data_IF_076328800058
#
_entry.id   IF_076328800058
#
_cell.length_a   1.000
_cell.length_b   1.000
_cell.length_c   1.000
_cell.angle_alpha   90.00
_cell.angle_beta   90.00
_cell.angle_gamma   90.00
#
_symmetry.space_group_name_H-M   'P 1'
#
loop_
_entity.id
_entity.type
_entity.pdbx_description
1 polymer ?
#
# COMPACT_ATOMS: atom_id res chain seq x y z
N UNK A 1 -13.55 43.18 46.55
CA UNK A 1 -12.92 41.75 46.32
C UNK A 1 -13.44 41.06 45.10
N UNK A 2 -12.14 41.20 44.05
CA UNK A 2 -13.05 40.04 42.79
C UNK A 2 -12.39 38.81 43.19
N UNK A 3 -13.15 37.90 43.07
CA UNK A 3 -12.92 36.42 42.53
C UNK A 3 -12.52 36.37 41.53
N UNK A 4 -11.29 35.46 40.69
CA UNK A 4 -10.99 35.14 39.90
C UNK A 4 -11.24 33.77 39.99
N UNK A 5 -12.79 33.44 38.79
CA UNK A 5 -12.84 31.71 38.92
C UNK A 5 -12.07 31.63 37.52
N UNK A 6 -10.86 30.93 38.38
CA UNK A 6 -10.00 29.75 37.55
C UNK A 6 -10.75 28.90 36.71
N UNK A 7 -11.46 29.13 35.57
CA UNK A 7 -11.96 27.88 34.85
C UNK A 7 -10.61 27.02 34.12
N UNK A 8 -10.63 26.08 34.94
CA UNK A 8 -9.37 25.00 34.23
C UNK A 8 -10.57 24.30 32.80
N UNK A 9 -10.54 24.79 31.90
CA UNK A 9 -10.87 24.34 30.91
C UNK A 9 -9.76 22.88 30.32
N UNK A 10 -10.40 22.05 30.93
CA UNK A 10 -9.94 20.50 30.94
C UNK A 10 -10.32 20.11 29.41
N UNK A 11 -9.10 20.51 28.13
CA UNK A 11 -9.68 20.17 27.03
C UNK A 11 -9.32 18.64 26.84
N UNK A 12 -9.93 17.82 27.35
CA UNK A 12 -9.62 16.66 27.26
C UNK A 12 -9.61 15.76 25.26
N UNK A 13 -8.38 16.65 25.20
CA UNK A 13 -7.70 16.05 23.55
C UNK A 13 -8.26 14.90 23.58
N UNK A 14 -9.68 14.27 22.67
CA UNK A 14 -9.46 12.83 22.28
C UNK A 14 -8.37 12.85 21.39
N UNK A 15 -7.27 12.08 21.52
CA UNK A 15 -6.54 11.36 20.49
C UNK A 15 -7.04 10.63 19.81
N UNK A 16 -7.58 10.89 18.84
CA UNK A 16 -8.09 9.86 17.62
C UNK A 16 -6.68 9.40 17.21
N UNK A 17 -6.32 8.03 17.57
CA UNK A 17 -5.17 7.43 17.18
C UNK A 17 -5.80 6.86 16.12
N UNK A 18 -5.67 7.47 15.05
CA UNK A 18 -5.86 7.76 13.42
C UNK A 18 -4.79 6.75 12.99
N UNK A 19 -4.61 5.38 13.00
CA UNK A 19 -3.77 4.87 12.39
C UNK A 19 -3.18 5.40 11.13
N UNK A 20 -1.93 5.91 11.40
CA UNK A 20 -1.29 7.16 9.81
C UNK A 20 -0.49 5.40 9.07
N UNK A 21 -1.93 4.74 8.16
CA UNK A 21 -1.40 4.47 6.92
C UNK A 21 -0.31 5.83 6.26
N UNK A 22 1.10 5.31 6.08
CA UNK A 22 1.77 5.70 5.19
C UNK A 22 1.47 5.78 4.22
N UNK A 23 1.07 7.21 3.33
CA UNK A 23 0.86 7.38 1.89
C UNK A 23 1.66 7.75 1.49
N UNK A 24 2.05 7.38 0.25
CA UNK A 24 3.47 7.47 -0.86
C UNK A 24 2.60 7.82 -2.14
N UNK A 25 3.24 8.70 -2.90
CA UNK A 25 3.10 9.49 -4.11
C UNK A 25 4.17 9.66 -4.66
N UNK A 26 4.17 9.38 -6.01
CA UNK A 26 4.94 9.44 -7.38
C UNK A 26 3.72 9.13 -8.74
N UNK A 27 4.56 9.32 -9.80
CA UNK A 27 4.20 8.68 -10.89
C UNK A 27 4.24 7.12 -11.28
N UNK A 28 3.24 6.53 -11.73
CA UNK A 28 3.05 5.31 -12.18
C UNK A 28 2.72 5.11 -13.61
N UNK A 29 3.33 4.01 -13.83
CA UNK A 29 3.53 3.78 -15.56
C UNK A 29 2.53 2.39 -15.41
N UNK A 30 2.65 1.98 -16.75
CA UNK A 30 2.30 0.30 -16.95
C UNK A 30 3.31 -0.37 -17.89
N UNK A 31 3.12 -1.69 -18.05
CA UNK A 31 4.14 -2.85 -18.71
C UNK A 31 3.14 -2.73 -20.17
N UNK A 32 3.92 -2.95 -20.90
CA UNK A 32 3.54 -3.34 -22.36
C UNK A 32 3.56 -4.87 -22.38
N UNK A 33 2.31 -5.03 -23.42
CA UNK A 33 2.07 -6.83 -23.72
C UNK A 33 3.18 -7.27 -23.97
N UNK A 34 4.24 -7.11 -24.59
CA UNK A 34 5.12 -7.31 -24.79
C UNK A 34 6.04 -8.70 -23.61
N UNK A 35 5.45 -7.96 -22.46
CA UNK A 35 5.84 -8.52 -21.07
C UNK A 35 5.24 -9.75 -20.85
N UNK A 36 3.59 -10.11 -21.36
CA UNK A 36 3.66 -11.58 -21.26
C UNK A 36 4.01 -12.78 -21.65
N UNK A 37 4.08 -13.52 -20.31
CA UNK A 37 4.45 -14.62 -20.31
C UNK A 37 6.17 -14.67 -19.88
N UNK A 38 6.51 -13.62 -19.26
CA UNK A 38 7.89 -13.11 -19.09
C UNK A 38 8.29 -13.77 -17.35
N UNK A 39 8.94 -14.31 -17.03
CA UNK A 39 9.18 -14.26 -14.98
C UNK A 39 9.39 -12.66 -14.66
N UNK A 40 8.68 -13.14 -13.47
CA UNK A 40 8.65 -12.18 -12.50
C UNK A 40 9.76 -12.48 -11.31
N UNK A 41 10.30 -11.28 -10.88
CA UNK A 41 11.09 -11.36 -9.77
C UNK A 41 10.51 -12.05 -8.38
N UNK A 42 9.46 -11.64 -8.26
CA UNK A 42 8.29 -12.05 -7.26
C UNK A 42 7.87 -13.94 -7.46
N UNK A 43 7.97 -14.28 -8.69
CA UNK A 43 7.65 -15.44 -9.13
C UNK A 43 6.50 -15.54 -10.15
N UNK A 44 6.47 -16.79 -10.84
CA UNK A 44 5.67 -17.07 -11.73
C UNK A 44 5.40 -15.88 -13.11
N UNK A 45 5.03 -15.98 -14.12
CA UNK A 45 4.69 -16.05 -15.39
C UNK A 45 3.77 -13.96 -15.30
N UNK A 46 4.41 -13.29 -15.94
CA UNK A 46 3.66 -11.93 -15.68
C UNK A 46 2.45 -12.85 -16.77
N UNK A 47 1.27 -11.67 -16.54
CA UNK A 47 0.12 -11.34 -16.97
C UNK A 47 -0.39 -9.86 -16.93
N UNK A 48 -0.57 -9.49 -17.90
CA UNK A 48 -1.41 -7.91 -17.78
C UNK A 48 -2.93 -7.81 -18.50
N UNK A 49 -3.38 -8.83 -17.64
CA UNK A 49 -5.01 -8.80 -17.75
C UNK A 49 -5.36 -8.52 -16.20
N UNK A 50 -4.60 -9.61 -15.10
CA UNK A 50 -4.43 -9.40 -13.74
C UNK A 50 -4.02 -8.19 -13.14
N UNK A 51 -4.45 -7.49 -11.92
CA UNK A 51 -4.14 -6.49 -10.85
C UNK A 51 -3.53 -7.00 -9.87
N UNK A 52 -1.87 -6.46 -10.58
CA UNK A 52 -0.62 -6.65 -10.05
C UNK A 52 -0.01 -5.53 -10.50
N UNK A 53 1.42 -5.22 -9.73
CA UNK A 53 2.38 -4.12 -10.11
C UNK A 53 3.89 -4.64 -9.71
N UNK A 54 4.60 -3.90 -10.05
CA UNK A 54 5.69 -3.71 -9.50
C UNK A 54 6.53 -2.94 -8.94
N UNK A 55 7.10 -2.51 -7.79
CA UNK A 55 7.55 -2.00 -6.60
C UNK A 55 9.14 -2.26 -6.12
N UNK A 56 9.94 -1.28 -5.86
CA UNK A 56 11.17 -1.41 -6.01
C UNK A 56 11.88 -1.91 -4.66
N UNK A 57 11.16 -1.97 -3.47
CA UNK A 57 11.62 -2.58 -2.25
C UNK A 57 10.34 -3.08 -1.25
N UNK A 58 9.00 -2.98 -1.78
CA UNK A 58 7.97 -3.43 -0.98
C UNK A 58 7.85 -5.08 -1.11
N UNK A 59 7.61 -5.72 0.13
CA UNK A 59 7.87 -7.29 -0.37
C UNK A 59 6.58 -7.90 -1.28
N UNK A 60 7.46 -8.92 -2.24
CA UNK A 60 6.27 -9.48 -3.12
C UNK A 60 5.01 -10.24 -1.76
N UNK A 61 3.82 -9.91 -2.50
CA UNK A 61 2.19 -10.29 -1.85
C UNK A 61 1.52 -9.29 -1.05
N UNK A 62 2.84 -7.97 -1.35
CA UNK A 62 1.85 -6.62 -0.65
C UNK A 62 1.21 -6.39 -1.25
N UNK A 63 -0.04 -5.80 -0.71
CA UNK A 63 -1.52 -5.40 -1.44
C UNK A 63 -1.62 -4.21 -1.27
N UNK A 64 -1.73 -3.20 -2.08
CA UNK A 64 -1.74 -1.63 -2.07
C UNK A 64 -3.20 -1.11 -3.10
N UNK A 65 -3.33 -0.07 -2.25
CA UNK A 65 -4.45 0.61 -2.67
C UNK A 65 -4.12 1.92 -3.54
N UNK A 66 -3.97 1.64 -4.93
CA UNK A 66 -3.80 2.60 -5.73
C UNK A 66 -4.49 3.74 -6.25
N UNK A 67 -4.22 5.21 -6.11
CA UNK A 67 -5.43 5.88 -6.44
C UNK A 67 -4.98 7.24 -7.34
N UNK A 68 -5.52 7.02 -8.42
CA UNK A 68 -4.66 8.25 -9.35
C UNK A 68 -5.83 9.63 -9.10
N UNK A 69 -4.53 10.73 -8.62
CA UNK A 69 -4.85 11.76 -8.35
C UNK A 69 -5.72 12.46 -9.04
N UNK A 70 -5.62 12.06 -10.42
CA UNK A 70 -6.38 13.31 -11.45
C UNK A 70 -7.95 12.69 -11.40
N UNK A 71 -8.39 11.91 -11.13
CA UNK A 71 -9.79 11.46 -11.48
C UNK A 71 -10.27 10.71 -10.49
N UNK A 72 -9.50 10.70 -8.97
CA UNK A 72 -9.69 9.54 -7.76
C UNK A 72 -10.30 8.17 -7.91
N UNK A 73 -10.25 7.78 -9.13
CA UNK A 73 -10.07 6.07 -9.25
C UNK A 73 -9.00 5.39 -8.28
N UNK A 74 -9.95 4.63 -7.78
CA UNK A 74 -8.84 3.58 -7.18
C UNK A 74 -8.59 2.04 -7.72
N UNK A 75 -7.09 1.65 -7.79
CA UNK A 75 -7.74 -0.28 -7.79
C UNK A 75 -6.44 -0.96 -6.51
N UNK A 76 -6.99 -2.21 -6.37
CA UNK A 76 -6.23 -3.13 -5.35
C UNK A 76 -5.52 -4.07 -6.26
N UNK A 77 -3.90 -3.71 -5.85
CA UNK A 77 -2.88 -4.28 -6.53
C UNK A 77 -1.73 -5.01 -5.86
N UNK A 78 -1.54 -6.08 -6.71
CA UNK A 78 -0.27 -6.99 -5.47
C UNK A 78 1.17 -6.63 -5.86
N UNK A 79 1.64 -6.55 -5.42
CA UNK A 79 3.32 -6.41 -5.65
C UNK A 79 3.91 -7.87 -5.95
N UNK A 80 4.04 -8.02 -6.95
CA UNK A 80 4.98 -9.56 -7.86
C UNK A 80 6.21 -9.06 -8.56
N UNK A 81 6.97 -8.03 -8.36
CA UNK A 81 8.08 -8.11 -9.09
C UNK A 81 8.56 -6.69 -8.59
N UNK A 82 9.96 -6.49 -9.23
CA UNK A 82 10.93 -5.32 -9.28
C UNK A 82 10.94 -4.83 -10.05
N UNK A 83 10.75 -2.95 -9.44
CA UNK A 83 11.05 -2.08 -10.64
C UNK A 83 9.60 -1.02 -10.10
N UNK A 84 9.86 0.02 -10.41
CA UNK A 84 10.31 0.63 -11.38
C UNK A 84 11.61 1.54 -11.29
N UNK A 85 12.43 1.03 -12.36
CA UNK A 85 14.38 1.44 -12.08
C UNK A 85 14.53 3.18 -12.78
N UNK A 86 12.76 4.21 -13.04
CA UNK A 86 13.25 5.11 -13.73
C UNK A 86 12.98 6.47 -12.57
N UNK A 87 13.80 6.97 -12.75
CA UNK A 87 13.92 8.42 -11.63
C UNK A 87 12.09 9.26 -11.50
N UNK A 88 11.45 9.03 -10.50
CA UNK A 88 9.87 9.21 -10.60
C UNK A 88 9.11 8.76 -10.60
N UNK A 89 9.66 7.27 -11.07
CA UNK A 89 8.45 6.36 -11.57
C UNK A 89 8.20 5.61 -10.10
N UNK A 90 7.21 5.38 -9.30
CA UNK A 90 7.05 4.72 -8.19
C UNK A 90 5.96 3.44 -8.30
N UNK A 91 5.39 2.99 -9.21
CA UNK A 91 4.87 2.03 -9.49
C UNK A 91 5.26 1.72 -11.13
N UNK A 92 4.94 -0.15 -11.50
CA UNK A 92 4.95 0.00 -13.31
C UNK A 92 3.30 -1.03 -12.57
N UNK A 93 2.24 -0.76 -13.03
CA UNK A 93 1.05 -1.45 -13.32
C UNK A 93 1.07 -2.51 -14.27
N UNK A 94 0.09 -3.30 -14.25
CA UNK A 94 -0.44 -4.10 -15.48
C UNK A 94 -1.15 -2.97 -16.44
N UNK A 95 -1.25 -3.20 -17.46
CA UNK A 95 -2.21 -2.66 -18.20
C UNK A 95 -4.16 -2.49 -17.61
N UNK A 96 -4.15 -3.57 -17.14
CA UNK A 96 -5.71 -4.25 -16.83
C UNK A 96 -5.84 -2.82 -15.21
N UNK A 97 -4.68 -2.74 -14.51
CA UNK A 97 -4.96 -1.74 -13.38
C UNK A 97 -4.96 -0.14 -14.14
N UNK A 98 -4.16 -0.02 -15.23
CA UNK A 98 -3.86 1.22 -15.42
C UNK A 98 -5.38 1.70 -16.37
N UNK A 99 -6.14 0.89 -16.53
CA UNK A 99 -7.49 0.61 -17.36
C UNK A 99 -8.48 1.19 -16.76
N UNK A 100 -8.73 0.45 -15.27
CA UNK A 100 -9.53 0.84 -14.26
C UNK A 100 -9.23 1.94 -13.32
N UNK A 101 -7.87 2.31 -13.44
CA UNK A 101 -7.44 3.82 -12.94
C UNK A 101 -7.51 5.04 -14.29
N UNK A 102 -8.23 4.63 -15.23
CA UNK A 102 -8.32 5.27 -16.31
C UNK A 102 -6.97 6.52 -17.11
N UNK A 103 -6.05 5.95 -17.10
CA UNK A 103 -4.46 6.62 -17.61
C UNK A 103 -3.95 5.73 -18.96
N UNK A 104 -4.37 4.32 -19.24
CA UNK A 104 -3.81 3.62 -21.22
C UNK A 104 -3.67 4.64 -21.43
N UNK A 105 -4.48 6.29 -22.46
CA UNK A 105 -3.95 6.95 -23.29
C UNK A 105 -3.10 7.93 -22.70
N UNK A 106 -2.89 7.85 -21.31
CA UNK A 106 -2.06 8.91 -20.85
C UNK A 106 -0.85 8.14 -20.63
N UNK A 107 -0.33 7.24 -21.03
CA UNK A 107 0.93 6.44 -20.44
C UNK A 107 1.00 6.47 -19.35
N UNK A 108 1.32 7.15 -18.29
CA UNK A 108 1.42 7.60 -16.72
C UNK A 108 0.55 8.20 -16.35
N UNK A 109 0.56 8.32 -14.74
CA UNK A 109 -0.32 9.08 -14.06
C UNK A 109 0.07 9.02 -12.66
N UNK A 110 0.36 10.64 -11.97
CA UNK A 110 0.84 10.78 -10.80
C UNK A 110 -0.73 9.89 -9.54
N UNK A 111 -0.10 9.12 -9.09
CA UNK A 111 -0.59 8.53 -7.99
C UNK A 111 -0.55 8.43 -6.75
N UNK A 112 -1.31 8.13 -5.73
CA UNK A 112 -0.76 8.13 -4.52
C UNK A 112 -1.19 6.29 -3.95
N UNK A 113 -0.57 5.58 -3.18
CA UNK A 113 -0.30 4.19 -2.73
C UNK A 113 -0.54 4.21 -1.38
N UNK A 114 -1.15 3.21 -0.64
CA UNK A 114 -1.30 2.94 0.21
C UNK A 114 -1.03 1.29 0.60
N UNK A 115 -0.74 0.48 1.48
CA UNK A 115 -0.34 -0.57 1.77
C UNK A 115 -1.47 -1.08 2.50
N UNK A 116 -2.38 -2.18 1.80
CA UNK A 116 -3.92 -2.81 2.93
C UNK A 116 -2.97 -3.53 3.29
N UNK A 117 -3.35 -2.78 5.23
CA UNK A 117 -3.15 -3.77 5.96
C UNK A 117 -4.71 -4.79 6.68
N UNK A 118 -4.59 -6.33 6.15
CA UNK A 118 -5.67 -6.84 6.77
C UNK A 118 -5.67 -6.62 8.79
N UNK A 119 -6.69 -6.06 9.16
CA UNK A 119 -6.90 -5.81 10.81
C UNK A 119 -7.18 -6.66 11.08
N UNK A 120 -7.10 -8.06 10.51
CA UNK A 120 -7.55 -9.38 11.21
C UNK A 120 -6.22 -10.36 11.33
N UNK A 121 -4.73 -9.36 11.11
CA UNK A 121 -3.96 -10.16 11.49
C UNK A 121 -3.79 -10.08 13.18
N UNK A 122 -4.19 -10.70 13.87
CA UNK A 122 -3.58 -10.65 15.00
C UNK A 122 -2.02 -10.22 15.32
N UNK A 123 -1.84 -9.63 15.89
CA UNK A 123 -0.43 -9.44 16.64
C UNK A 123 0.34 -10.78 16.69
N UNK A 124 1.34 -11.08 16.08
CA UNK A 124 2.00 -12.54 16.69
C UNK A 124 2.82 -12.41 17.78
N UNK A 125 2.71 -11.59 18.83
CA UNK A 125 2.99 -11.25 20.07
C UNK A 125 2.15 -12.14 21.08
N UNK A 126 1.74 -13.31 20.85
CA UNK A 126 1.50 -14.29 21.83
C UNK A 126 1.88 -15.58 21.47
N UNK A 127 3.01 -15.62 21.54
CA UNK A 127 3.94 -16.68 21.41
C UNK A 127 4.47 -16.64 23.47
N UNK A 128 3.06 -17.36 23.69
CA UNK A 128 3.05 -17.76 24.99
C UNK A 128 4.56 -18.68 25.07
N UNK A 129 5.32 -18.36 25.16
CA UNK A 129 6.57 -19.07 25.86
C UNK A 129 5.56 -20.19 27.42
N UNK A 130 5.14 -20.83 26.79
CA UNK A 130 4.71 -21.94 27.69
C UNK A 130 5.78 -22.21 28.38
N UNK A 131 6.54 -22.25 29.47
CA UNK A 131 7.70 -22.64 29.98
C UNK A 131 6.79 -24.25 30.86
N UNK A 132 7.03 -25.03 30.12
CA UNK A 132 6.93 -26.38 30.83
C UNK A 132 7.94 -26.51 31.61
N UNK A 133 7.18 -26.32 32.90
CA UNK A 133 8.27 -27.04 33.58
C UNK A 133 8.24 -28.66 33.95
N UNK A 134 9.29 -29.40 33.35
CA UNK A 134 9.27 -30.53 33.94
C UNK A 134 10.20 -30.88 34.94
N UNK A 135 9.65 -30.99 35.89
CA UNK A 135 10.02 -31.64 37.79
C UNK A 135 9.87 -33.17 37.20
N UNK A 136 11.12 -33.51 37.83
CA UNK A 136 11.01 -34.97 38.01
C UNK A 136 10.41 -35.11 39.35
#
# INVERSE_FOLDING_TARGET
>A
MKQYILVCCLILGAFSSGRLCAQESGTASFYDNYFNGKKMAGGGLFDNTKMTCAHKTLPFGTMLKVTNLANDKSVTVKVTDRGPYVKGRVLDLTKAAAKELGFVNNGTAHVMYEIIRDDKAEPVDSIQFQNSQFIT
#
